data_IF_762734188007
#
_entry.id   IF_762734188007
#
_cell.length_a   1.000
_cell.length_b   1.000
_cell.length_c   1.000
_cell.angle_alpha   90.00
_cell.angle_beta   90.00
_cell.angle_gamma   90.00
#
_symmetry.space_group_name_H-M   'P 1'
#
loop_
_entity.id
_entity.type
_entity.pdbx_description
1 polymer ?
#
# COMPACT_ATOMS: atom_id res chain seq x y z
N UNK A 1 28.70 -27.18 14.51
CA UNK A 1 29.84 -26.51 13.86
C UNK A 1 29.28 -25.08 12.89
N UNK A 2 29.40 -24.17 13.64
CA UNK A 2 29.38 -22.88 12.58
C UNK A 2 30.05 -22.59 11.65
N UNK A 3 29.57 -23.17 10.77
CA UNK A 3 30.14 -22.27 9.15
C UNK A 3 29.65 -21.53 9.14
N UNK A 4 30.21 -19.94 9.18
CA UNK A 4 29.82 -18.68 8.90
C UNK A 4 29.42 -18.61 7.07
N UNK A 5 28.41 -18.22 7.03
CA UNK A 5 28.50 -17.85 5.37
C UNK A 5 27.95 -16.26 5.37
N UNK A 6 29.04 -15.56 4.97
CA UNK A 6 29.20 -14.10 5.32
C UNK A 6 28.19 -13.61 4.85
N UNK A 7 28.34 -11.97 5.34
CA UNK A 7 26.95 -11.51 5.02
C UNK A 7 26.64 -10.81 3.61
N UNK A 8 28.00 -11.24 2.81
CA UNK A 8 28.19 -10.19 1.73
C UNK A 8 27.43 -11.03 0.48
N UNK A 9 27.53 -12.36 0.84
CA UNK A 9 27.11 -13.59 0.11
C UNK A 9 25.60 -13.49 -0.01
N UNK A 10 24.72 -12.67 0.93
CA UNK A 10 23.31 -12.52 1.02
C UNK A 10 23.29 -11.14 0.05
N UNK A 11 23.71 -10.61 -0.16
CA UNK A 11 23.27 -9.03 -1.17
C UNK A 11 24.05 -9.41 -2.28
N UNK A 12 24.76 -10.24 -2.59
CA UNK A 12 24.77 -10.86 -4.71
C UNK A 12 23.97 -11.85 -4.83
N UNK A 13 23.26 -12.03 -4.00
CA UNK A 13 21.98 -13.04 -4.81
C UNK A 13 20.37 -12.47 -4.40
N UNK A 14 20.91 -11.54 -3.76
CA UNK A 14 19.68 -10.22 -3.75
C UNK A 14 19.80 -9.31 -4.99
N UNK A 15 21.03 -9.40 -5.81
CA UNK A 15 20.69 -8.46 -6.85
C UNK A 15 19.83 -9.53 -7.91
N UNK A 16 19.29 -11.00 -7.67
CA UNK A 16 18.24 -11.26 -8.31
C UNK A 16 17.10 -11.15 -7.70
N UNK A 17 16.44 -10.37 -6.63
CA UNK A 17 15.52 -9.83 -5.85
C UNK A 17 14.70 -8.81 -7.02
N UNK A 18 15.01 -8.65 -7.99
CA UNK A 18 14.15 -7.95 -9.13
C UNK A 18 14.00 -9.45 -10.27
N UNK A 19 13.09 -10.42 -9.74
CA UNK A 19 12.48 -10.85 -10.93
C UNK A 19 10.71 -10.91 -9.95
N UNK A 20 10.31 -10.67 -9.01
CA UNK A 20 8.85 -11.12 -8.38
C UNK A 20 7.83 -9.91 -9.02
N UNK A 21 8.64 -9.21 -9.57
CA UNK A 21 7.62 -8.22 -10.38
C UNK A 21 7.50 -9.11 -11.72
N UNK A 22 7.55 -10.12 -12.30
CA UNK A 22 7.28 -11.13 -12.88
C UNK A 22 6.10 -12.42 -12.86
N UNK A 23 5.92 -12.91 -11.70
CA UNK A 23 4.92 -13.75 -11.88
C UNK A 23 3.68 -12.73 -11.27
N UNK A 24 2.79 -12.07 -11.73
CA UNK A 24 1.53 -11.94 -11.66
C UNK A 24 0.90 -13.61 -12.44
N UNK A 25 0.36 -14.46 -11.12
CA UNK A 25 -0.72 -15.66 -11.49
C UNK A 25 -1.48 -15.49 -12.29
N UNK A 26 -2.16 -14.49 -12.36
CA UNK A 26 -3.31 -13.56 -13.19
C UNK A 26 -3.43 -13.71 -14.11
N UNK A 27 -2.18 -13.70 -15.02
CA UNK A 27 -2.69 -13.65 -16.87
C UNK A 27 -2.08 -14.93 -17.29
N UNK A 28 -2.36 -15.77 -16.77
CA UNK A 28 -2.17 -17.31 -17.39
C UNK A 28 -3.51 -18.09 -17.74
N UNK A 29 -4.69 -17.52 -16.71
CA UNK A 29 -5.93 -18.30 -17.03
C UNK A 29 -6.82 -17.27 -17.72
N UNK A 30 -6.88 -16.92 -18.99
CA UNK A 30 -7.54 -16.48 -19.73
C UNK A 30 -7.82 -17.58 -20.42
N UNK A 31 -8.71 -18.73 -20.45
CA UNK A 31 -9.48 -19.50 -20.74
C UNK A 31 -10.88 -20.27 -20.26
N UNK A 32 -11.92 -19.56 -21.28
CA UNK A 32 -13.29 -20.47 -20.28
C UNK A 32 -13.78 -19.79 -19.21
N UNK A 33 -14.31 -18.83 -19.19
CA UNK A 33 -16.05 -18.91 -19.02
C UNK A 33 -16.51 -17.46 -19.49
N UNK A 34 -17.48 -17.62 -20.45
CA UNK A 34 -18.30 -16.39 -21.05
C UNK A 34 -19.52 -15.50 -20.13
N UNK A 35 -19.57 -14.86 -20.19
CA UNK A 35 -20.92 -14.18 -19.57
C UNK A 35 -21.43 -14.52 -17.87
N UNK A 36 -21.24 -12.94 -17.26
CA UNK A 36 -22.17 -12.57 -16.36
C UNK A 36 -20.75 -12.97 -14.77
N UNK A 37 -20.85 -11.38 -14.26
CA UNK A 37 -21.06 -10.95 -12.92
C UNK A 37 -19.73 -12.13 -12.18
N UNK A 38 -18.69 -11.19 -11.43
CA UNK A 38 -18.03 -10.96 -10.41
C UNK A 38 -16.63 -11.37 -10.55
N UNK A 39 -16.60 -9.49 -10.06
CA UNK A 39 -15.42 -9.00 -9.73
C UNK A 39 -14.54 -10.06 -8.79
N UNK A 40 -13.40 -10.27 -9.49
CA UNK A 40 -12.58 -11.51 -8.70
C UNK A 40 -12.19 -9.77 -6.88
N UNK A 41 -12.29 -10.98 -6.34
CA UNK A 41 -11.71 -9.32 -4.89
C UNK A 41 -9.94 -9.63 -4.78
N UNK A 42 -9.90 -8.29 -5.76
CA UNK A 42 -8.61 -7.61 -5.78
C UNK A 42 -8.50 -7.52 -3.70
N UNK A 43 -7.38 -8.92 -3.36
CA UNK A 43 -7.16 -8.50 -1.89
C UNK A 43 -6.66 -7.33 -1.36
N UNK A 44 -6.04 -6.08 -2.22
CA UNK A 44 -5.51 -4.79 -2.22
C UNK A 44 -6.67 -4.41 -2.72
N UNK A 45 -7.34 -3.19 -2.95
CA UNK A 45 -8.25 -2.66 -4.10
C UNK A 45 -7.32 -1.82 -4.39
N UNK A 46 -7.16 -1.22 -5.50
CA UNK A 46 -6.82 -0.17 -6.07
C UNK A 46 -6.87 0.97 -5.21
N UNK A 47 -6.63 1.86 -5.92
CA UNK A 47 -6.50 3.37 -4.93
C UNK A 47 -7.64 3.99 -5.13
N UNK A 48 -8.17 3.57 -6.69
CA UNK A 48 -9.21 4.06 -6.81
C UNK A 48 -10.62 4.08 -6.31
N UNK A 49 -10.77 2.59 -5.88
CA UNK A 49 -11.77 1.52 -5.09
C UNK A 49 -11.71 1.68 -3.76
N UNK A 50 -10.51 2.65 -3.23
CA UNK A 50 -10.41 2.21 -1.48
C UNK A 50 -10.88 3.67 -1.10
N UNK A 51 -12.35 3.69 -0.20
CA UNK A 51 -13.22 4.90 0.56
C UNK A 51 -12.59 5.45 1.72
N UNK A 52 -12.56 6.64 2.25
CA UNK A 52 -11.91 6.95 3.93
C UNK A 52 -12.51 6.15 4.72
N UNK A 53 -13.25 5.30 4.30
CA UNK A 53 -13.46 4.20 5.50
C UNK A 53 -12.83 3.32 5.82
N UNK A 54 -11.79 2.47 4.94
CA UNK A 54 -10.91 1.62 4.86
C UNK A 54 -9.80 2.55 4.87
N UNK A 55 -9.23 3.53 4.08
CA UNK A 55 -8.34 3.90 4.38
C UNK A 55 -7.96 4.04 6.17
N UNK A 56 -9.02 4.98 7.17
CA UNK A 56 -9.04 5.23 8.73
C UNK A 56 -9.07 4.01 8.81
N UNK A 57 -9.81 2.83 8.64
CA UNK A 57 -9.69 1.89 9.64
C UNK A 57 -8.71 0.07 9.54
N UNK A 58 -8.40 0.43 8.54
CA UNK A 58 -7.51 -0.57 7.68
C UNK A 58 -5.81 -0.13 7.52
N UNK A 59 -5.67 1.02 6.99
CA UNK A 59 -4.39 1.38 5.53
C UNK A 59 -3.56 1.98 7.07
N UNK A 60 -4.35 3.30 7.84
CA UNK A 60 -3.48 3.80 8.67
C UNK A 60 -3.07 2.93 9.62
N UNK A 61 -4.09 2.00 10.23
CA UNK A 61 -3.77 1.43 11.70
C UNK A 61 -2.46 0.58 10.93
N UNK A 62 -2.53 -0.09 10.02
CA UNK A 62 -1.18 -1.05 9.16
C UNK A 62 0.10 0.01 9.34
N UNK A 63 0.20 1.33 9.52
CA UNK A 63 1.13 2.13 9.60
C UNK A 63 1.50 2.46 10.54
N UNK A 64 0.88 2.16 11.47
CA UNK A 64 1.00 2.75 12.98
C UNK A 64 0.66 4.04 13.13
N UNK A 65 -0.26 4.25 12.17
CA UNK A 65 -0.30 5.99 12.19
C UNK A 65 -1.90 6.51 12.78
N UNK A 66 -2.39 5.08 13.97
CA UNK A 66 -4.22 5.55 14.05
C UNK A 66 -4.18 7.44 15.03
N UNK A 67 -3.31 7.62 15.02
CA UNK A 67 -3.98 9.22 15.86
C UNK A 67 -4.42 9.42 14.46
N UNK A 68 -4.26 9.60 13.11
CA UNK A 68 -4.45 10.54 12.44
C UNK A 68 -5.92 10.07 12.06
N UNK A 69 -6.80 8.97 12.45
CA UNK A 69 -7.59 8.43 12.02
C UNK A 69 -9.17 9.60 11.82
N UNK A 70 -9.10 10.45 13.18
CA UNK A 70 -10.72 10.81 12.71
C UNK A 70 -10.24 12.42 12.07
N UNK A 71 -8.99 13.17 11.86
CA UNK A 71 -8.74 14.02 10.83
C UNK A 71 -8.77 13.40 9.19
N UNK A 72 -8.49 12.18 8.79
CA UNK A 72 -8.81 11.34 7.77
C UNK A 72 -9.97 11.08 7.03
N UNK A 73 -10.70 10.89 8.12
CA UNK A 73 -12.48 10.39 8.46
C UNK A 73 -13.39 11.74 8.19
N UNK A 74 -13.17 12.70 8.88
CA UNK A 74 -13.06 14.05 8.55
C UNK A 74 -13.12 15.30 7.43
N UNK A 75 -11.57 14.81 6.70
CA UNK A 75 -11.76 15.35 5.47
C UNK A 75 -11.92 13.84 4.24
N UNK A 76 -12.59 13.11 4.75
CA UNK A 76 -13.50 12.24 3.70
C UNK A 76 -12.05 11.69 3.15
N UNK A 77 -10.82 12.08 3.50
CA UNK A 77 -9.95 11.06 2.60
C UNK A 77 -9.91 9.92 2.27
N UNK A 78 -10.20 9.67 0.78
CA UNK A 78 -10.57 8.44 0.42
C UNK A 78 -8.96 8.12 -0.44
N UNK A 79 -9.06 6.92 -1.46
CA UNK A 79 -7.64 6.83 -2.07
C UNK A 79 -7.46 7.99 -3.19
N UNK A 80 -7.88 8.56 -3.83
CA UNK A 80 -8.01 9.29 -5.08
C UNK A 80 -7.87 10.80 -4.76
N UNK A 81 -7.98 10.99 -3.00
CA UNK A 81 -7.40 12.37 -2.06
C UNK A 81 -5.83 11.84 -1.81
N UNK A 82 -5.97 11.06 -1.37
CA UNK A 82 -4.85 10.46 -1.27
C UNK A 82 -3.80 10.36 -2.24
N UNK A 83 -3.95 10.00 -3.37
CA UNK A 83 -3.17 10.57 -4.59
C UNK A 83 -2.09 11.40 -4.88
N UNK A 84 -3.44 13.06 -4.13
CA UNK A 84 -3.04 14.15 -4.58
C UNK A 84 -3.30 15.22 -3.74
N UNK A 85 -2.99 14.49 -2.53
CA UNK A 85 -2.79 15.33 -0.70
C UNK A 85 -1.30 15.74 -0.95
N UNK A 86 -1.24 17.39 -1.26
CA UNK A 86 0.24 17.74 -0.95
C UNK A 86 0.79 17.70 0.11
N UNK A 87 2.03 17.94 0.89
CA UNK A 87 2.97 18.17 1.57
C UNK A 87 1.96 18.96 2.77
N UNK A 88 1.65 20.47 2.41
CA UNK A 88 1.07 21.45 2.78
C UNK A 88 0.30 20.79 3.72
N UNK A 89 -1.07 20.15 2.80
CA UNK A 89 -2.85 19.90 3.23
C UNK A 89 -2.41 18.64 4.25
N UNK A 90 -1.33 17.22 3.99
CA UNK A 90 -0.72 16.49 5.09
C UNK A 90 -0.52 17.05 6.65
N UNK A 91 0.47 18.59 6.54
CA UNK A 91 0.35 19.00 7.70
C UNK A 91 -0.55 19.96 8.61
N UNK A 92 -1.30 20.96 7.91
CA UNK A 92 -2.30 21.81 7.58
C UNK A 92 -3.91 21.07 8.04
N UNK A 93 -3.93 19.87 6.79
CA UNK A 93 -5.38 20.16 7.10
C UNK A 93 -5.74 18.25 8.22
N UNK A 94 -4.66 17.48 7.76
CA UNK A 94 -4.57 16.24 8.75
C UNK A 94 -3.74 16.36 9.83
N UNK A 95 -2.91 17.39 10.36
CA UNK A 95 -2.90 17.50 11.58
C UNK A 95 -1.22 16.69 11.68
N UNK A 96 -0.66 16.03 10.13
CA UNK A 96 0.53 15.84 10.22
C UNK A 96 2.07 16.64 10.35
N UNK A 97 2.14 16.86 11.43
CA UNK A 97 3.50 18.19 11.31
C UNK A 97 4.79 17.28 11.34
N UNK A 98 5.08 15.96 11.49
CA UNK A 98 6.50 14.89 11.58
C UNK A 98 6.61 14.73 10.30
N UNK A 99 7.71 15.10 9.67
CA UNK A 99 8.24 14.70 8.37
C UNK A 99 8.17 13.32 8.82
N UNK A 100 8.40 12.24 9.38
CA UNK A 100 8.48 10.69 9.52
C UNK A 100 7.29 10.15 9.42
N UNK A 101 6.04 10.75 9.26
CA UNK A 101 5.11 10.61 9.74
C UNK A 101 4.43 10.36 8.29
N UNK A 102 4.61 11.66 7.21
CA UNK A 102 4.86 12.01 6.09
C UNK A 102 5.03 11.08 4.66
N UNK A 103 6.83 10.77 5.17
CA UNK A 103 7.24 9.93 4.79
C UNK A 103 6.71 8.65 4.75
N UNK A 104 6.32 7.70 5.50
CA UNK A 104 5.58 6.81 5.44
C UNK A 104 3.88 7.02 4.58
N UNK A 105 3.23 7.77 3.95
CA UNK A 105 2.49 8.08 3.07
C UNK A 105 3.12 8.10 1.81
N UNK A 106 4.84 8.26 1.21
CA UNK A 106 5.00 8.62 0.24
C UNK A 106 6.38 7.14 -0.39
#
# INVERSE_FOLDING_TARGET
MLLSMDKRDYEQELGILQPLLRLNPMNAVQERAGLSKASTPCLYPTYRAVDYEWIASHWLPSLGLTQYNTNFRQCCVDGRVLEHLSKKELSTSLGMVESSHRNSLQ
#
